data_IF_382015866790
#
_entry.id   IF_382015866790
#
_cell.length_a   1.000
_cell.length_b   1.000
_cell.length_c   1.000
_cell.angle_alpha   90.00
_cell.angle_beta   90.00
_cell.angle_gamma   90.00
#
_symmetry.space_group_name_H-M   'P 1'
#
loop_
_entity.id
_entity.type
_entity.pdbx_description
1 polymer ?
#
# COMPACT_ATOMS: atom_id res chain seq x y z
N UNK A 1 -66.00 -28.94 -0.47
CA UNK A 1 -64.60 -29.16 -0.84
C UNK A 1 -64.89 -28.79 -2.53
N UNK A 2 -64.25 -27.98 -3.17
CA UNK A 2 -64.72 -27.57 -4.23
C UNK A 2 -64.62 -28.80 -5.67
N UNK A 3 -65.44 -29.37 -5.80
CA UNK A 3 -64.91 -30.73 -6.90
C UNK A 3 -64.88 -30.61 -8.12
N UNK A 4 -64.85 -29.61 -8.97
CA UNK A 4 -65.13 -29.19 -10.18
C UNK A 4 -64.24 -28.01 -10.38
N UNK A 5 -63.40 -27.99 -9.53
CA UNK A 5 -61.97 -26.69 -9.55
C UNK A 5 -60.62 -26.84 -10.95
N UNK A 6 -60.94 -28.38 -11.76
CA UNK A 6 -59.87 -28.67 -12.24
C UNK A 6 -60.49 -28.66 -13.99
N UNK A 7 -61.55 -28.45 -13.92
CA UNK A 7 -62.52 -28.58 -15.34
C UNK A 7 -62.37 -27.36 -16.17
N UNK A 8 -62.33 -26.19 -15.60
CA UNK A 8 -61.82 -24.67 -16.38
C UNK A 8 -60.49 -24.47 -15.60
N UNK A 9 -59.34 -24.24 -16.17
CA UNK A 9 -58.58 -23.33 -15.62
C UNK A 9 -58.63 -22.05 -15.32
N UNK A 10 -58.80 -21.56 -13.41
CA UNK A 10 -58.75 -20.03 -13.31
C UNK A 10 -57.61 -19.33 -14.14
N UNK A 11 -57.24 -18.23 -14.61
CA UNK A 11 -56.82 -17.96 -15.35
C UNK A 11 -56.07 -16.87 -14.05
N UNK A 12 -54.43 -16.80 -13.72
CA UNK A 12 -54.18 -15.76 -12.73
C UNK A 12 -53.93 -14.44 -13.44
N UNK A 13 -54.35 -13.34 -12.55
CA UNK A 13 -53.87 -12.00 -12.88
C UNK A 13 -52.55 -11.61 -12.81
N UNK A 14 -52.25 -11.04 -13.98
CA UNK A 14 -50.38 -10.13 -13.67
C UNK A 14 -51.25 -9.18 -12.98
N UNK A 15 -49.42 -8.54 -12.42
CA UNK A 15 -50.05 -7.60 -11.65
C UNK A 15 -49.09 -6.34 -12.65
N UNK A 16 -49.47 -4.98 -12.52
CA UNK A 16 -49.34 -4.43 -13.60
C UNK A 16 -47.64 -3.39 -12.96
N UNK A 17 -47.38 -3.07 -13.71
CA UNK A 17 -45.56 -2.30 -14.02
C UNK A 17 -45.72 -0.74 -13.28
N UNK A 18 -44.91 -0.16 -12.86
CA UNK A 18 -44.64 1.39 -12.63
C UNK A 18 -44.69 1.95 -14.08
N UNK A 19 -45.71 3.34 -14.00
CA UNK A 19 -45.57 3.30 -15.30
C UNK A 19 -43.98 4.55 -15.66
N UNK A 20 -43.81 4.48 -16.79
CA UNK A 20 -42.68 5.20 -18.02
C UNK A 20 -42.42 6.54 -16.86
N UNK A 21 -43.11 7.26 -17.26
CA UNK A 21 -42.67 8.49 -16.78
C UNK A 21 -42.48 8.65 -14.86
N UNK A 22 -42.76 7.75 -14.27
CA UNK A 22 -42.61 8.00 -12.81
C UNK A 22 -41.93 6.76 -12.44
N UNK A 23 -40.85 6.29 -13.24
CA UNK A 23 -39.96 5.20 -13.13
C UNK A 23 -38.78 5.68 -12.49
N UNK A 24 -38.76 7.03 -12.10
CA UNK A 24 -37.85 7.41 -11.33
C UNK A 24 -37.67 7.41 -9.42
N UNK A 25 -38.70 7.06 -9.25
CA UNK A 25 -38.93 6.44 -8.11
C UNK A 25 -39.18 4.99 -7.87
N UNK A 26 -38.57 4.37 -8.78
CA UNK A 26 -38.43 2.64 -7.97
C UNK A 26 -39.91 2.24 -8.99
N UNK A 27 -39.51 1.01 -7.99
CA UNK A 27 -40.97 -0.32 -8.24
C UNK A 27 -42.37 0.21 -7.66
N UNK A 28 -43.65 0.36 -8.14
CA UNK A 28 -44.63 -0.03 -7.69
C UNK A 28 -44.96 -0.44 -6.45
N UNK A 29 -44.75 -0.36 -5.25
CA UNK A 29 -45.36 -1.60 -4.41
C UNK A 29 -46.82 -1.50 -4.26
N UNK A 30 -47.06 -2.92 -4.13
CA UNK A 30 -48.08 -3.34 -4.25
C UNK A 30 -49.03 -4.04 -2.57
N UNK A 31 -49.99 -4.17 -2.15
CA UNK A 31 -50.34 -4.68 -1.18
C UNK A 31 -49.69 -5.71 -0.37
N UNK A 32 -48.84 -6.78 -0.99
CA UNK A 32 -48.00 -7.67 -0.26
C UNK A 32 -46.64 -6.78 -0.12
N UNK A 33 -46.10 -5.89 -0.63
CA UNK A 33 -45.39 -4.88 -0.36
C UNK A 33 -44.90 -4.32 1.16
N UNK A 34 -46.39 -3.45 1.25
CA UNK A 34 -47.60 -2.53 2.01
C UNK A 34 -46.93 -3.29 3.40
N UNK A 35 -47.64 -4.93 3.17
CA UNK A 35 -47.96 -5.61 4.47
C UNK A 35 -46.25 -6.56 5.07
N UNK A 36 -45.63 -6.49 3.99
CA UNK A 36 -44.22 -6.67 4.57
C UNK A 36 -43.40 -5.45 5.29
N UNK A 37 -43.53 -4.16 4.78
CA UNK A 37 -43.02 -3.34 5.26
C UNK A 37 -43.54 -2.56 6.71
N UNK A 38 -45.21 -2.80 6.74
CA UNK A 38 -45.74 -2.38 7.65
C UNK A 38 -45.35 -3.24 9.18
N UNK A 39 -45.28 -5.00 8.53
CA UNK A 39 -44.89 -5.58 9.58
C UNK A 39 -43.27 -5.36 10.51
N UNK A 40 -42.23 -4.90 9.06
CA UNK A 40 -41.32 -4.57 9.32
C UNK A 40 -40.79 -3.21 10.47
N UNK A 41 -41.77 -2.33 9.59
CA UNK A 41 -41.69 -1.29 11.06
C UNK A 41 -42.57 -1.16 12.15
N UNK A 42 -43.24 -2.11 12.48
CA UNK A 42 -44.41 -2.48 13.79
C UNK A 42 -43.38 -3.28 14.09
N UNK A 43 -42.68 -4.35 13.96
CA UNK A 43 -41.03 -5.11 14.85
C UNK A 43 -40.60 -4.22 15.16
N UNK A 44 -39.89 -3.31 14.49
CA UNK A 44 -38.95 -2.14 15.02
C UNK A 44 -39.27 -1.44 16.21
N UNK A 45 -40.54 -0.74 16.20
CA UNK A 45 -40.90 -0.12 17.07
C UNK A 45 -41.52 -0.80 18.06
N UNK A 46 -41.97 -1.82 18.22
CA UNK A 46 -42.14 -2.99 19.37
C UNK A 46 -40.71 -2.96 20.08
N UNK A 47 -39.61 -3.62 19.41
CA UNK A 47 -38.26 -3.72 19.89
C UNK A 47 -38.28 -2.43 20.79
N UNK A 48 -38.10 -0.80 19.75
CA UNK A 48 -37.82 -0.04 20.47
C UNK A 48 -38.27 0.17 21.77
N UNK A 49 -39.91 0.51 21.73
CA UNK A 49 -40.63 0.58 23.45
C UNK A 49 -40.18 -0.50 24.07
N UNK A 50 -39.86 -1.74 23.81
CA UNK A 50 -39.07 -2.67 24.83
C UNK A 50 -37.95 -2.17 25.72
N UNK A 51 -36.73 -1.56 24.34
CA UNK A 51 -35.63 -1.35 24.73
C UNK A 51 -36.12 0.37 26.03
N UNK A 52 -37.04 1.07 25.31
CA UNK A 52 -37.12 2.49 26.16
C UNK A 52 -37.81 1.93 27.45
N UNK A 53 -38.37 0.58 27.72
CA UNK A 53 -39.03 0.54 28.77
C UNK A 53 -38.17 -0.16 29.78
N UNK A 54 -37.02 -0.75 29.13
CA UNK A 54 -35.84 -2.05 29.85
C UNK A 54 -34.76 -0.35 30.18
N UNK A 55 -34.67 0.80 29.50
CA UNK A 55 -33.62 1.79 29.64
C UNK A 55 -34.39 2.58 30.94
N UNK A 56 -36.07 2.92 31.05
CA UNK A 56 -36.54 3.41 32.24
C UNK A 56 -36.65 2.76 33.20
N UNK A 57 -36.91 1.22 33.49
CA UNK A 57 -36.76 0.42 34.62
C UNK A 57 -35.37 0.05 34.87
N UNK A 58 -34.17 0.56 34.74
CA UNK A 58 -32.97 0.36 34.78
C UNK A 58 -32.53 0.37 36.32
N UNK A 59 -31.95 -0.13 37.04
CA UNK A 59 -31.71 -0.18 38.57
C UNK A 59 -30.20 0.55 38.41
N UNK A 60 -29.75 2.08 38.82
CA UNK A 60 -28.74 2.56 38.96
C UNK A 60 -27.40 1.52 39.75
N UNK A 61 -27.67 1.09 40.43
CA UNK A 61 -26.65 0.13 40.94
C UNK A 61 -26.42 -1.23 40.82
N UNK A 62 -27.37 -1.90 39.37
CA UNK A 62 -26.56 -2.86 38.64
C UNK A 62 -24.57 -3.22 38.54
N UNK A 63 -24.63 -4.11 39.05
CA UNK A 63 -23.34 -4.66 39.05
C UNK A 63 -23.08 -5.78 37.97
N UNK A 64 -22.27 -5.85 36.72
CA UNK A 64 -22.01 -7.14 36.05
C UNK A 64 -20.72 -6.87 36.09
N UNK A 65 -19.62 -8.29 36.13
CA UNK A 65 -18.56 -8.64 36.14
C UNK A 65 -17.59 -7.75 34.82
N UNK A 66 -18.51 -8.21 33.65
CA UNK A 66 -18.55 -7.51 32.36
C UNK A 66 -17.91 -6.00 32.21
N UNK A 67 -18.37 -4.92 33.43
CA UNK A 67 -18.12 -4.10 33.33
C UNK A 67 -16.60 -3.43 33.93
N UNK A 68 -15.63 -4.67 34.65
CA UNK A 68 -14.72 -4.44 34.50
C UNK A 68 -13.56 -4.65 33.82
N UNK A 69 -14.39 -5.39 32.60
CA UNK A 69 -13.15 -5.13 31.45
C UNK A 69 -13.61 -4.39 30.10
N UNK A 70 -14.81 -3.82 30.26
CA UNK A 70 -15.30 -3.50 29.22
C UNK A 70 -15.84 -1.76 29.61
N UNK A 71 -15.95 -0.87 28.34
CA UNK A 71 -16.03 0.44 28.72
C UNK A 71 -17.12 1.14 28.34
N UNK A 72 -17.87 2.27 28.59
CA UNK A 72 -18.93 3.11 28.32
C UNK A 72 -18.11 4.27 27.56
N UNK A 73 -17.96 4.54 25.94
CA UNK A 73 -17.28 5.86 25.84
C UNK A 73 -18.45 6.89 24.78
N UNK A 74 -18.57 7.74 25.29
CA UNK A 74 -19.53 8.58 24.77
C UNK A 74 -20.75 8.07 24.74
N UNK A 75 -21.31 7.77 26.10
CA UNK A 75 -22.45 6.62 26.42
C UNK A 75 -22.79 5.27 24.94
N UNK A 76 -21.36 4.64 24.41
CA UNK A 76 -21.81 3.88 23.89
C UNK A 76 -21.11 2.34 24.51
N UNK A 77 -21.00 1.29 24.61
CA UNK A 77 -20.41 0.41 25.18
C UNK A 77 -19.75 -0.12 24.00
N UNK A 78 -18.33 0.04 24.28
CA UNK A 78 -16.89 -0.16 23.81
C UNK A 78 -16.37 -1.89 24.43
N UNK A 79 -16.40 -2.91 23.45
CA UNK A 79 -16.13 -3.93 23.96
C UNK A 79 -14.49 -3.75 24.63
N UNK A 80 -13.81 -4.12 25.64
CA UNK A 80 -12.25 -4.08 25.68
C UNK A 80 -11.54 -4.48 24.50
N UNK A 81 -10.69 -3.45 24.32
CA UNK A 81 -9.70 -3.68 23.40
C UNK A 81 -8.84 -5.28 23.20
N UNK A 82 -8.97 -5.88 22.95
CA UNK A 82 -8.21 -7.39 23.15
C UNK A 82 -6.64 -6.78 23.31
N UNK A 83 -6.48 -6.77 24.11
CA UNK A 83 -4.82 -5.82 24.55
C UNK A 83 -4.01 -6.67 23.80
N UNK A 84 -2.59 -6.49 23.11
CA UNK A 84 -1.45 -7.17 22.62
C UNK A 84 -0.88 -8.91 23.76
N UNK A 85 -1.68 -9.71 22.99
CA UNK A 85 -1.77 -10.74 23.91
C UNK A 85 0.11 -11.01 23.70
N UNK A 86 0.74 -10.36 23.20
CA UNK A 86 2.19 -10.61 22.90
C UNK A 86 3.43 -9.81 24.34
N UNK A 87 3.70 -10.40 24.72
CA UNK A 87 5.26 -9.97 25.61
C UNK A 87 6.09 -9.18 25.22
N UNK A 88 6.71 -8.29 25.46
CA UNK A 88 8.08 -7.66 24.72
C UNK A 88 8.57 -8.65 24.49
N UNK A 89 9.34 -9.17 24.54
CA UNK A 89 10.08 -10.15 24.36
C UNK A 89 9.69 -11.34 23.04
N UNK A 90 8.35 -11.57 22.84
CA UNK A 90 7.80 -12.18 21.98
C UNK A 90 8.19 -11.03 20.65
N UNK A 91 6.87 -9.98 20.81
CA UNK A 91 7.30 -8.69 20.03
C UNK A 91 8.65 -8.28 19.42
N UNK A 92 9.83 -8.66 20.25
CA UNK A 92 10.81 -8.56 19.76
C UNK A 92 11.66 -9.83 18.89
N UNK A 93 11.03 -10.79 19.32
CA UNK A 93 11.07 -11.95 18.18
C UNK A 93 11.06 -11.63 16.89
N UNK A 94 9.48 -11.42 16.72
CA UNK A 94 9.31 -11.19 15.25
C UNK A 94 9.58 -9.86 14.41
N UNK A 95 9.62 -8.74 15.37
CA UNK A 95 10.63 -7.97 15.02
C UNK A 95 11.95 -8.17 14.00
N UNK A 96 12.90 -9.05 14.83
CA UNK A 96 13.76 -9.80 14.23
C UNK A 96 14.17 -10.20 13.35
N UNK A 97 13.00 -11.29 12.79
CA UNK A 97 12.31 -11.63 11.94
C UNK A 97 12.34 -11.21 10.78
N UNK A 98 11.70 -9.77 11.09
CA UNK A 98 10.82 -8.80 9.96
C UNK A 98 11.94 -8.11 9.65
N UNK A 99 13.03 -7.94 10.46
CA UNK A 99 13.89 -7.16 9.98
C UNK A 99 14.87 -8.24 8.74
N UNK A 100 15.13 -9.35 9.42
CA UNK A 100 15.89 -10.73 8.74
C UNK A 100 15.28 -10.71 6.96
N UNK A 101 13.90 -10.63 7.14
CA UNK A 101 13.32 -10.76 5.66
C UNK A 101 13.45 -9.78 4.82
N UNK A 102 13.29 -8.31 5.43
CA UNK A 102 13.91 -7.13 4.44
C UNK A 102 15.24 -6.95 3.95
N UNK A 103 16.47 -7.62 5.17
CA UNK A 103 17.44 -7.57 4.38
C UNK A 103 18.19 -8.60 3.56
N UNK A 104 17.04 -9.64 3.17
CA UNK A 104 17.28 -11.09 2.68
C UNK A 104 16.36 -10.00 1.49
N UNK A 105 15.72 -9.47 1.40
CA UNK A 105 14.75 -8.44 0.17
C UNK A 105 15.88 -7.64 -0.60
N UNK A 106 16.48 -6.84 0.32
CA UNK A 106 17.50 -6.08 -0.23
C UNK A 106 17.79 -6.63 -0.97
N UNK A 107 19.15 -7.72 -0.16
CA UNK A 107 20.29 -8.16 -0.87
C UNK A 107 19.76 -9.24 -2.30
N UNK A 108 18.62 -9.68 -2.23
CA UNK A 108 17.90 -10.35 -3.72
C UNK A 108 17.65 -9.62 -4.79
N UNK A 109 17.47 -8.17 -4.53
CA UNK A 109 17.29 -7.16 -5.38
C UNK A 109 18.63 -6.71 -5.95
N UNK A 110 19.60 -6.45 -4.93
CA UNK A 110 21.23 -6.32 -5.13
C UNK A 110 21.69 -6.81 -6.53
N UNK A 111 21.37 -8.11 -5.49
CA UNK A 111 22.46 -9.28 -6.47
C UNK A 111 21.53 -9.19 -8.25
N UNK A 112 19.85 -9.33 -8.28
CA UNK A 112 19.34 -8.53 -9.52
C UNK A 112 19.52 -7.97 -10.29
N UNK A 113 20.17 -6.37 -9.76
CA UNK A 113 20.45 -5.28 -10.29
C UNK A 113 21.87 -5.31 -10.66
N UNK A 114 22.74 -6.57 -9.92
CA UNK A 114 23.91 -6.29 -10.43
C UNK A 114 24.06 -7.89 -11.93
N UNK A 115 22.86 -8.05 -11.88
CA UNK A 115 22.96 -9.62 -13.32
C UNK A 115 22.21 -8.37 -14.01
N UNK A 116 21.36 -6.96 -14.15
CA UNK A 116 20.72 -6.72 -15.20
C UNK A 116 21.99 -5.86 -15.27
N UNK A 117 22.76 -4.90 -14.61
CA UNK A 117 23.53 -3.89 -15.07
C UNK A 117 24.49 -4.66 -15.78
N UNK A 118 25.25 -6.20 -15.48
CA UNK A 118 26.00 -7.05 -16.60
C UNK A 118 25.53 -6.96 -17.80
N UNK A 119 24.62 -7.02 -17.67
CA UNK A 119 23.82 -7.23 -19.06
C UNK A 119 23.52 -6.59 -20.12
N UNK A 120 23.39 -4.82 -18.88
CA UNK A 120 23.09 -4.13 -19.69
C UNK A 120 24.51 -3.12 -20.28
N UNK A 121 25.04 -3.04 -21.27
CA UNK A 121 25.95 -2.81 -21.53
C UNK A 121 26.29 -0.80 -21.07
N UNK A 122 25.48 -0.63 -21.03
CA UNK A 122 25.50 1.04 -21.19
C UNK A 122 24.97 1.99 -21.85
N UNK A 123 24.63 1.66 -23.12
CA UNK A 123 24.22 2.56 -24.34
C UNK A 123 23.99 3.17 -24.34
N UNK A 124 23.01 3.73 -23.30
CA UNK A 124 22.20 5.04 -23.61
C UNK A 124 22.74 6.41 -22.42
N UNK A 125 24.53 5.61 -21.78
CA UNK A 125 24.87 6.64 -20.86
C UNK A 125 25.81 7.00 -21.27
N UNK A 126 25.63 7.68 -22.53
CA UNK A 126 27.10 8.35 -24.03
C UNK A 126 28.48 8.67 -22.60
N UNK A 127 29.05 7.68 -21.95
CA UNK A 127 30.06 8.74 -21.63
C UNK A 127 31.04 9.91 -22.37
N UNK A 128 30.92 10.72 -21.68
CA UNK A 128 31.75 11.59 -22.63
C UNK A 128 33.27 11.71 -22.21
N UNK A 129 33.51 10.58 -23.30
CA UNK A 129 34.93 10.10 -22.99
C UNK A 129 35.38 11.39 -24.03
N UNK A 130 36.77 11.85 -23.15
CA UNK A 130 37.45 12.77 -23.68
C UNK A 130 38.93 12.01 -25.36
N UNK A 131 38.15 12.27 -26.18
CA UNK A 131 39.15 11.68 -27.44
C UNK A 131 40.06 12.50 -27.72
N UNK A 132 41.14 12.65 -27.18
CA UNK A 132 42.45 13.02 -27.73
C UNK A 132 43.15 12.98 -28.74
N UNK A 133 43.43 13.42 -29.94
CA UNK A 133 43.90 13.68 -31.19
C UNK A 133 44.87 14.18 -30.67
N UNK A 134 45.91 13.91 -31.81
CA UNK A 134 47.38 14.12 -31.59
C UNK A 134 48.13 14.64 -33.53
N UNK A 135 48.31 15.67 -33.72
CA UNK A 135 48.79 15.53 -34.92
C UNK A 135 49.91 16.04 -35.16
N UNK A 136 50.76 15.86 -36.23
CA UNK A 136 52.01 16.60 -36.70
C UNK A 136 52.06 18.27 -37.01
N UNK A 137 50.73 18.66 -37.86
CA UNK A 137 50.67 20.01 -38.44
C UNK A 137 49.42 20.29 -37.79
N UNK A 138 49.33 21.94 -37.76
CA UNK A 138 48.64 22.63 -37.19
C UNK A 138 47.69 23.16 -38.17
N UNK A 139 47.57 22.68 -39.35
CA UNK A 139 46.80 23.03 -40.28
C UNK A 139 45.61 21.64 -40.86
N UNK A 140 46.27 20.28 -40.26
CA UNK A 140 44.90 19.33 -40.40
C UNK A 140 44.52 19.42 -39.13
N UNK A 141 44.38 20.25 -38.01
CA UNK A 141 43.87 20.08 -37.32
C UNK A 141 42.33 20.48 -37.91
N UNK A 142 42.05 21.45 -38.67
CA UNK A 142 40.78 21.65 -38.99
C UNK A 142 40.03 21.15 -40.24
N UNK A 143 40.81 20.09 -40.76
CA UNK A 143 40.38 19.12 -41.58
C UNK A 143 39.73 18.04 -40.80
N UNK A 144 40.44 17.59 -39.69
CA UNK A 144 39.95 16.72 -38.81
C UNK A 144 38.66 16.91 -38.54
N UNK A 145 38.32 18.41 -37.80
CA UNK A 145 37.12 18.71 -37.44
C UNK A 145 36.26 18.23 -38.58
N UNK A 146 36.75 19.28 -39.52
CA UNK A 146 35.58 19.59 -40.64
C UNK A 146 35.29 17.62 -40.96
N UNK A 147 35.72 16.85 -40.94
CA UNK A 147 35.64 15.26 -41.68
C UNK A 147 34.52 14.44 -40.63
N UNK A 148 35.07 15.27 -38.96
CA UNK A 148 34.13 14.87 -38.07
C UNK A 148 32.69 15.45 -37.59
N UNK A 149 32.58 16.73 -38.67
CA UNK A 149 31.09 17.44 -38.46
C UNK A 149 30.27 17.07 -39.92
N UNK A 150 31.12 16.73 -41.22
CA UNK A 150 30.18 15.28 -42.28
C UNK A 150 30.33 14.39 -42.45
N UNK A 151 31.28 13.63 -41.25
CA UNK A 151 31.03 12.18 -41.87
C UNK A 151 30.22 11.41 -40.68
N UNK A 152 28.92 11.73 -41.14
CA UNK A 152 27.64 10.79 -40.43
C UNK A 152 26.59 9.81 -41.17
N UNK A 153 26.97 9.79 -42.43
CA UNK A 153 26.48 8.25 -43.35
C UNK A 153 26.94 7.71 -43.49
N UNK A 154 27.74 6.65 -42.57
CA UNK A 154 28.30 5.31 -42.99
C UNK A 154 27.21 4.48 -43.75
N UNK A 155 27.06 4.62 -44.84
CA UNK A 155 26.56 3.43 -46.40
C UNK A 155 27.29 2.27 -46.10
N UNK A 156 26.85 1.22 -44.87
CA UNK A 156 26.87 -0.19 -44.40
C UNK A 156 26.13 -0.17 -43.37
N UNK A 157 24.72 -0.60 -43.28
CA UNK A 157 24.02 -1.21 -41.91
C UNK A 157 22.78 -1.17 -43.25
N UNK A 158 22.55 -2.78 -43.81
CA UNK A 158 20.67 -3.34 -43.84
C UNK A 158 20.71 -3.77 -42.75
N UNK A 159 19.23 -3.19 -42.49
CA UNK A 159 17.90 -3.69 -42.24
C UNK A 159 18.71 -4.48 -40.55
N UNK A 160 18.37 -3.41 -39.13
CA UNK A 160 18.38 -4.02 -38.21
C UNK A 160 16.73 -3.38 -37.65
N UNK A 161 15.95 -4.16 -37.02
CA UNK A 161 14.39 -4.01 -37.09
C UNK A 161 14.52 -2.93 -35.96
N UNK A 162 14.29 -1.52 -36.09
CA UNK A 162 14.46 -0.28 -35.45
C UNK A 162 13.55 -0.45 -34.22
N UNK A 163 12.20 -1.32 -34.18
CA UNK A 163 11.08 -1.44 -33.37
C UNK A 163 11.32 -1.74 -32.01
N UNK A 164 11.54 -3.45 -32.28
CA UNK A 164 11.25 -4.21 -31.05
C UNK A 164 12.77 -4.20 -30.35
N UNK A 165 13.88 -3.99 -31.09
CA UNK A 165 14.72 -4.18 -30.31
C UNK A 165 14.72 -3.12 -29.32
N UNK A 166 14.60 -2.04 -29.68
CA UNK A 166 14.68 -0.68 -28.62
C UNK A 166 13.56 -0.41 -27.80
N UNK A 167 12.47 -0.97 -28.24
CA UNK A 167 11.66 -0.86 -27.05
C UNK A 167 11.91 -2.18 -25.40
N UNK A 168 12.35 -3.18 -26.26
CA UNK A 168 13.10 -4.11 -25.08
C UNK A 168 13.99 -3.34 -24.30
N UNK A 169 14.95 -2.61 -24.51
CA UNK A 169 15.98 -1.85 -24.31
C UNK A 169 15.75 -0.93 -23.22
N UNK A 170 14.95 -0.05 -23.33
CA UNK A 170 14.32 0.97 -22.90
C UNK A 170 13.21 0.14 -21.51
N UNK A 171 13.08 -0.75 -21.78
CA UNK A 171 11.66 -1.58 -21.49
C UNK A 171 12.87 -1.78 -19.95
N UNK A 172 14.42 -2.81 -20.07
CA UNK A 172 15.21 -3.22 -19.37
C UNK A 172 15.75 -2.01 -18.76
N UNK A 173 16.05 -0.58 -19.54
CA UNK A 173 16.32 0.33 -18.40
C UNK A 173 15.55 0.86 -17.29
N UNK A 174 14.25 1.16 -17.53
CA UNK A 174 13.28 1.31 -16.93
C UNK A 174 12.68 0.35 -15.68
N UNK A 175 13.06 -1.37 -16.09
CA UNK A 175 13.37 -1.91 -15.13
C UNK A 175 13.89 -2.12 -14.20
N UNK A 176 15.19 -1.71 -14.48
CA UNK A 176 16.65 -1.55 -13.34
C UNK A 176 16.35 0.06 -12.54
N UNK A 177 15.81 0.93 -13.27
CA UNK A 177 15.56 2.22 -12.80
C UNK A 177 14.78 1.88 -11.25
N UNK A 178 13.72 0.91 -11.74
CA UNK A 178 12.31 0.78 -10.60
C UNK A 178 13.06 -0.30 -9.54
N UNK A 179 14.01 -1.15 -9.88
CA UNK A 179 14.88 -2.38 -9.19
C UNK A 179 15.48 -1.44 -8.28
N UNK A 180 16.22 -0.09 -8.27
CA UNK A 180 17.29 0.86 -7.87
C UNK A 180 16.51 1.61 -6.75
N UNK A 181 15.31 2.04 -7.23
CA UNK A 181 14.24 2.77 -6.05
C UNK A 181 13.60 1.70 -5.36
N UNK A 182 13.20 0.77 -5.75
CA UNK A 182 12.91 -0.35 -4.46
C UNK A 182 14.21 -0.54 -3.67
N UNK A 183 15.26 -0.88 -3.91
CA UNK A 183 15.99 -1.05 -3.04
C UNK A 183 16.02 -0.09 -2.43
N UNK A 184 16.67 1.27 -2.60
CA UNK A 184 16.56 2.74 -1.86
C UNK A 184 15.35 2.46 -0.72
N UNK A 185 14.27 1.86 -1.14
CA UNK A 185 12.77 2.33 0.21
C UNK A 185 13.30 1.05 0.77
N UNK A 186 13.77 -0.25 0.45
CA UNK A 186 13.67 -1.29 1.61
C UNK A 186 15.02 -0.85 2.72
N UNK A 187 16.16 -0.62 1.79
CA UNK A 187 17.28 0.30 2.27
C UNK A 187 16.93 0.90 4.06
N UNK A 188 16.31 2.08 3.02
CA UNK A 188 15.29 3.16 3.80
C UNK A 188 14.83 2.26 5.25
N UNK A 189 13.89 1.21 5.08
CA UNK A 189 12.93 0.87 5.86
C UNK A 189 14.00 -0.56 7.03
N UNK A 190 14.62 -0.63 5.98
CA UNK A 190 16.04 -1.93 7.16
C UNK A 190 16.12 -0.97 7.99
N UNK A 191 17.02 0.60 7.49
CA UNK A 191 17.47 1.35 8.44
C UNK A 191 16.41 1.32 9.57
N UNK A 192 15.42 1.88 9.17
CA UNK A 192 13.98 2.36 10.42
C UNK A 192 13.76 1.63 11.47
N UNK A 193 13.65 -0.14 11.03
CA UNK A 193 12.92 -1.11 11.40
C UNK A 193 14.72 -1.22 12.38
N UNK A 194 15.67 -1.41 12.19
CA UNK A 194 17.02 -1.62 12.98
C UNK A 194 16.97 -0.43 14.28
N UNK A 195 16.97 0.17 13.60
CA UNK A 195 17.07 1.62 14.67
C UNK A 195 15.76 1.49 15.71
N UNK A 196 14.84 0.94 15.25
CA UNK A 196 13.95 1.17 16.27
C UNK A 196 13.95 -0.49 17.27
N UNK A 197 14.75 -1.24 16.78
CA UNK A 197 15.21 -2.58 17.44
C UNK A 197 16.05 -2.32 18.42
N UNK A 198 17.07 -1.50 17.85
CA UNK A 198 18.34 -0.67 18.90
C UNK A 198 17.40 0.42 20.01
N UNK A 199 16.55 1.05 19.51
CA UNK A 199 15.48 1.12 20.58
C UNK A 199 14.80 0.84 21.55
N UNK A 200 14.66 -0.46 21.52
CA UNK A 200 13.91 -1.15 22.40
C UNK A 200 15.23 -2.06 23.48
N UNK A 201 16.17 -1.97 22.90
CA UNK A 201 17.20 -2.62 23.80
C UNK A 201 17.52 -1.58 24.94
N UNK A 202 17.66 -2.50 26.06
CA UNK A 202 18.15 -1.65 27.40
C UNK A 202 19.66 -1.08 27.17
N UNK A 203 19.52 0.09 27.76
CA UNK A 203 20.56 1.11 28.07
C UNK A 203 20.06 2.88 28.00
N UNK A 204 20.38 3.40 28.70
CA UNK A 204 20.36 4.89 28.84
C UNK A 204 20.49 5.64 27.58
N UNK A 205 19.30 6.29 27.01
CA UNK A 205 19.41 7.15 25.70
C UNK A 205 18.78 8.08 25.63
N UNK A 206 19.16 9.06 25.09
CA UNK A 206 17.98 10.62 24.74
C UNK A 206 18.29 10.66 23.35
N UNK A 207 17.28 11.16 22.59
CA UNK A 207 17.18 11.75 21.88
C UNK A 207 17.90 13.30 21.60
N UNK A 208 18.48 13.65 20.55
CA UNK A 208 19.26 14.76 20.19
C UNK A 208 18.21 15.54 19.99
N UNK A 209 18.57 17.05 20.42
CA UNK A 209 17.84 18.29 19.70
C UNK A 209 18.64 18.62 18.60
N UNK A 210 18.43 19.56 17.34
CA UNK A 210 18.89 19.87 15.89
C UNK A 210 20.31 20.28 16.05
N UNK A 211 19.91 21.34 17.12
CA UNK A 211 21.46 22.22 17.09
C UNK A 211 22.84 21.53 17.48
N UNK A 212 22.37 20.27 18.38
CA UNK A 212 23.19 18.92 18.66
C UNK A 212 23.51 18.05 17.34
N UNK A 213 23.28 18.36 16.47
CA UNK A 213 23.45 17.38 15.25
C UNK A 213 24.82 17.62 14.68
N UNK A 214 26.05 17.88 14.34
CA UNK A 214 27.18 17.47 13.34
C UNK A 214 26.77 17.58 12.41
N UNK A 215 25.64 17.03 11.73
CA UNK A 215 25.09 16.48 9.93
C UNK A 215 23.68 16.32 10.19
N UNK A 216 23.19 17.53 10.02
CA UNK A 216 21.63 17.36 9.46
C UNK A 216 21.32 16.70 9.19
N UNK A 217 20.64 15.80 9.90
CA UNK A 217 19.74 14.97 8.99
C UNK A 217 17.81 15.16 9.30
N UNK A 218 17.43 14.57 8.43
CA UNK A 218 16.12 14.67 8.41
C UNK A 218 15.22 13.84 9.67
N UNK A 219 15.54 12.75 9.87
CA UNK A 219 14.92 11.40 11.07
C UNK A 219 16.17 12.28 12.52
N UNK A 220 15.28 11.82 13.19
CA UNK A 220 15.69 11.69 14.80
C UNK A 220 17.29 11.23 14.60
N UNK A 221 17.91 11.99 15.92
CA UNK A 221 18.82 11.24 15.90
C UNK A 221 19.09 10.91 17.85
N UNK A 222 19.77 9.53 18.08
CA UNK A 222 19.70 8.82 19.04
C UNK A 222 21.21 9.13 20.11
N UNK A 223 21.58 9.44 21.17
CA UNK A 223 22.76 9.44 21.64
C UNK A 223 22.23 8.24 22.50
N UNK A 224 23.19 7.73 22.86
CA UNK A 224 23.54 6.48 23.85
C UNK A 224 24.44 6.99 25.17
N UNK A 225 24.29 6.64 26.27
CA UNK A 225 24.56 6.99 26.94
C UNK A 225 26.27 6.09 27.14
N UNK A 226 27.21 6.82 27.57
CA UNK A 226 28.66 6.05 27.35
C UNK A 226 28.51 5.02 28.17
N UNK A 227 28.05 4.21 28.62
CA UNK A 227 28.34 2.86 29.54
C UNK A 227 29.09 1.37 28.74
N UNK A 228 29.72 0.79 29.40
CA UNK A 228 31.09 -0.13 28.83
C UNK A 228 29.57 -1.32 29.26
N UNK A 229 28.65 -2.16 27.57
CA UNK A 229 27.86 -3.57 27.87
C UNK A 229 28.81 -4.15 29.06
N UNK A 230 28.45 -4.75 29.98
CA UNK A 230 29.08 -5.54 31.00
C UNK A 230 28.48 -7.00 30.08
#
# INVERSE_FOLDING_TARGET
MSSLRNAIPRRAHKERAQPSSRRKFGLLEKHKDYVIRAKAHHRKEETLQKLREKAANKNPDEFYFKMINSRTVDGLHRPGIEANKYSAEELMVMKTQDIGYVLQKVQSEKKKIEKLTAVLHGLENKLSNKHVYYTEHRGEIKELHIQRSGGGKLSGLEDVPASGERTNAVRSYRELQARKERVNQLESLYMEMTLQKELQKKGRKRKLRDDEIVCPTSKPVYKWRTERKR
#
